data_IF_447495117812
#
_entry.id   IF_447495117812
#
_cell.length_a   1.000
_cell.length_b   1.000
_cell.length_c   1.000
_cell.angle_alpha   90.00
_cell.angle_beta   90.00
_cell.angle_gamma   90.00
#
_symmetry.space_group_name_H-M   'P 1'
#
loop_
_entity.id
_entity.type
_entity.pdbx_description
1 polymer ?
#
# COMPACT_ATOMS: atom_id res chain seq x y z
N UNK A 1 -5.38 -13.32 13.65
CA UNK A 1 -4.25 -13.92 13.58
C UNK A 1 -3.13 -12.36 14.09
N UNK A 2 -2.23 -12.36 14.33
CA UNK A 2 -1.72 -10.87 14.89
C UNK A 2 -1.80 -9.97 13.94
N UNK A 3 -2.00 -8.92 14.30
CA UNK A 3 -1.89 -7.82 13.20
C UNK A 3 -0.17 -7.91 12.57
N UNK A 4 0.13 -8.49 12.00
CA UNK A 4 1.65 -7.99 11.39
C UNK A 4 1.46 -7.19 10.63
N UNK A 5 2.24 -6.39 10.80
CA UNK A 5 2.75 -5.08 10.05
C UNK A 5 4.02 -5.35 8.82
N UNK A 6 3.38 -5.04 8.19
CA UNK A 6 4.53 -5.18 7.22
C UNK A 6 5.26 -4.25 6.65
N UNK A 7 6.77 -4.98 6.62
CA UNK A 7 7.76 -3.51 6.75
C UNK A 7 8.61 -3.90 5.65
N UNK A 8 9.46 -2.60 5.48
CA UNK A 8 10.13 -2.56 4.20
C UNK A 8 9.61 -2.14 3.02
N UNK A 9 8.95 -1.04 3.19
CA UNK A 9 7.89 -0.35 2.21
C UNK A 9 8.24 1.05 1.93
N UNK A 10 9.17 0.32 0.78
CA UNK A 10 9.47 2.26 0.51
C UNK A 10 8.84 3.10 -0.65
N UNK A 11 8.24 4.61 0.34
CA UNK A 11 7.66 4.80 -0.51
C UNK A 11 8.58 6.20 -1.31
N UNK A 12 7.26 6.58 -2.38
CA UNK A 12 7.99 7.43 -3.51
C UNK A 12 7.26 8.88 -2.64
N UNK A 13 6.22 8.99 -2.70
CA UNK A 13 5.89 10.21 -2.16
C UNK A 13 4.24 10.11 -1.86
N UNK A 14 3.60 10.91 -0.94
CA UNK A 14 2.08 11.30 -0.96
C UNK A 14 1.42 12.16 -2.10
N UNK A 15 0.27 11.52 -2.28
CA UNK A 15 -0.59 12.32 -3.24
C UNK A 15 -1.92 12.31 -2.84
N UNK A 16 -2.80 13.04 -3.96
CA UNK A 16 -4.76 12.82 -3.72
C UNK A 16 -4.99 12.41 -4.66
N UNK A 17 -6.37 11.83 -4.59
CA UNK A 17 -6.65 11.14 -5.67
C UNK A 17 -7.98 11.10 -5.46
N UNK A 18 -9.01 11.56 -6.10
CA UNK A 18 -10.43 11.67 -5.99
C UNK A 18 -10.96 11.88 -4.89
N UNK A 19 -9.87 12.79 -3.95
CA UNK A 19 -10.17 12.89 -2.94
C UNK A 19 -10.09 11.90 -1.34
N UNK A 20 -9.17 11.50 -1.75
CA UNK A 20 -8.66 10.06 -1.15
C UNK A 20 -7.13 10.63 -0.84
N UNK A 21 -6.60 10.03 0.35
CA UNK A 21 -5.53 10.00 0.67
C UNK A 21 -4.52 9.05 0.30
N UNK A 22 -3.17 9.07 -0.59
CA UNK A 22 -2.90 8.51 -0.99
C UNK A 22 -1.19 8.51 -0.32
N UNK A 23 -0.47 7.52 -0.43
CA UNK A 23 1.02 7.10 -0.52
C UNK A 23 1.16 6.05 -2.02
N UNK A 24 2.02 6.60 -3.11
CA UNK A 24 2.53 5.83 -3.65
C UNK A 24 3.92 5.12 -3.21
N UNK A 25 3.90 4.03 -3.91
CA UNK A 25 5.09 2.78 -2.57
C UNK A 25 5.22 2.08 -3.95
N UNK A 26 6.47 1.08 -3.39
CA UNK A 26 7.39 -0.17 -4.13
C UNK A 26 6.00 -1.51 -3.99
N UNK A 27 5.98 -2.11 -4.49
CA UNK A 27 5.19 -3.00 -4.16
C UNK A 27 6.25 -3.87 -3.25
N UNK A 28 5.74 -4.14 -2.03
CA UNK A 28 6.44 -5.11 -1.18
C UNK A 28 7.51 -6.15 -1.44
N UNK A 29 5.92 -7.29 -2.11
CA UNK A 29 6.07 -8.42 -2.69
C UNK A 29 4.89 -8.71 -3.60
N UNK A 30 4.29 -9.93 -4.71
CA UNK A 30 3.85 -10.13 -5.36
C UNK A 30 2.44 -10.11 -4.94
N UNK A 31 2.02 -9.65 -6.03
CA UNK A 31 0.26 -9.26 -5.51
C UNK A 31 -1.18 -9.93 -6.29
N UNK A 32 -1.62 -9.90 -6.09
CA UNK A 32 -2.87 -10.37 -7.50
C UNK A 32 -3.53 -8.44 -7.83
N UNK A 33 -4.51 -8.80 -8.64
CA UNK A 33 -4.80 -7.53 -9.18
C UNK A 33 -5.68 -6.61 -8.21
N UNK A 34 -6.40 -6.96 -7.33
CA UNK A 34 -7.12 -6.66 -6.19
C UNK A 34 -6.34 -6.23 -5.26
N UNK A 35 -5.48 -7.05 -4.79
CA UNK A 35 -3.93 -6.76 -3.48
C UNK A 35 -4.97 -7.18 -2.64
N UNK A 36 -5.75 -8.15 -2.60
CA UNK A 36 -6.32 -8.66 -1.17
C UNK A 36 -5.31 -8.88 0.07
N UNK A 37 -3.94 -9.37 -0.31
CA UNK A 37 -3.04 -9.56 0.42
C UNK A 37 -2.76 -8.63 1.12
N UNK A 38 -2.46 -7.71 0.45
CA UNK A 38 -2.34 -6.25 1.77
C UNK A 38 -3.47 -5.25 2.54
N UNK A 39 -4.67 -5.58 1.30
CA UNK A 39 -6.07 -4.43 1.78
C UNK A 39 -5.95 -4.99 3.48
N UNK A 40 -6.54 -4.18 4.00
CA UNK A 40 -6.84 -4.40 5.25
C UNK A 40 -5.57 -4.87 6.57
N UNK A 41 -4.27 -4.66 5.83
CA UNK A 41 -3.06 -4.77 6.38
C UNK A 41 -2.14 -3.36 7.34
N UNK A 42 -1.50 -3.29 8.37
CA UNK A 42 -0.70 -2.75 8.62
C UNK A 42 0.98 -2.72 7.98
N UNK A 43 0.84 -1.39 7.22
CA UNK A 43 2.04 -1.14 6.96
C UNK A 43 3.00 -0.08 7.31
N UNK A 44 4.87 -0.24 7.61
CA UNK A 44 5.40 0.65 7.91
C UNK A 44 5.71 1.29 6.96
N UNK A 45 5.35 2.76 6.95
CA UNK A 45 5.96 3.79 5.96
C UNK A 45 6.93 4.59 6.44
N UNK A 46 8.30 4.52 6.52
CA UNK A 46 8.72 5.55 7.22
C UNK A 46 9.08 5.50 8.81
N UNK A 47 8.72 6.29 9.32
CA UNK A 47 8.33 6.07 10.90
C UNK A 47 7.11 6.04 11.21
N UNK A 48 5.80 5.59 10.52
CA UNK A 48 4.05 5.99 11.01
C UNK A 48 4.12 4.51 10.33
N UNK A 49 3.35 4.03 10.85
CA UNK A 49 2.31 2.80 10.03
C UNK A 49 0.94 3.23 10.21
N UNK A 50 0.30 3.07 8.97
CA UNK A 50 -1.03 3.04 8.08
C UNK A 50 -1.61 1.56 8.22
N UNK A 51 -3.18 1.59 8.05
CA UNK A 51 -3.74 1.00 7.59
C UNK A 51 -3.84 0.76 6.37
N UNK A 52 -4.18 0.04 5.14
CA UNK A 52 -4.35 0.05 3.97
C UNK A 52 -5.59 -0.09 3.52
N UNK A 53 -6.30 0.91 3.18
CA UNK A 53 -7.88 0.43 2.46
C UNK A 53 -7.93 0.28 1.27
N UNK A 54 -7.03 0.56 0.59
CA UNK A 54 -7.46 0.01 -0.75
C UNK A 54 -5.80 -0.03 -1.49
N UNK A 55 -6.06 -0.23 -2.97
CA UNK A 55 -4.78 -0.28 -3.85
C UNK A 55 -5.17 0.08 -5.26
N UNK A 56 -4.62 1.20 -5.44
CA UNK A 56 -5.12 1.57 -6.93
C UNK A 56 -3.56 1.58 -7.88
N UNK A 57 -3.89 1.19 -8.97
CA UNK A 57 -2.62 1.42 -10.20
C UNK A 57 -3.23 1.58 -11.51
N UNK A 58 -2.76 2.13 -11.93
CA UNK A 58 -2.87 2.10 -13.70
C UNK A 58 -3.23 0.89 -14.47
N UNK A 59 -2.70 -0.02 -14.35
CA UNK A 59 -2.26 -1.12 -15.29
C UNK A 59 -3.13 -2.04 -14.59
N UNK A 60 -3.33 -2.83 -15.34
CA UNK A 60 -4.50 -4.67 -15.30
C UNK A 60 -3.33 -5.60 -15.12
N UNK A 61 -3.93 -6.85 -14.03
CA UNK A 61 -3.18 -7.88 -13.75
C UNK A 61 -2.44 -8.23 -13.11
N UNK A 62 -1.47 -9.14 -12.30
CA UNK A 62 -0.55 -9.44 -11.34
C UNK A 62 -0.16 -7.57 -10.90
N UNK A 63 0.81 -7.48 -9.70
CA UNK A 63 1.51 -6.97 -8.88
C UNK A 63 2.57 -7.83 -8.78
N UNK A 64 3.75 -7.11 -9.65
CA UNK A 64 4.80 -8.07 -9.38
C UNK A 64 5.94 -6.87 -7.83
N UNK A 65 6.53 -7.85 -7.59
CA UNK A 65 7.79 -6.98 -6.49
C UNK A 65 8.49 -5.59 -7.08
N UNK A 66 8.38 -4.49 -6.66
CA UNK A 66 8.80 -3.30 -6.77
C UNK A 66 8.53 -2.66 -7.51
N UNK A 67 7.21 -2.45 -8.35
CA UNK A 67 6.11 -2.14 -8.78
C UNK A 67 5.50 -1.27 -8.34
N UNK A 68 5.61 0.25 -9.18
CA UNK A 68 5.09 1.32 -8.35
C UNK A 68 3.62 0.83 -8.47
N UNK A 69 2.72 1.53 -7.14
CA UNK A 69 1.93 1.25 -6.60
C UNK A 69 1.04 2.28 -5.99
N UNK A 70 -0.22 3.02 -6.11
CA UNK A 70 -1.12 3.64 -4.80
C UNK A 70 -1.61 2.93 -3.70
N UNK A 71 -1.11 3.28 -2.41
CA UNK A 71 -1.40 2.56 -1.40
C UNK A 71 -2.88 3.75 -0.64
N UNK A 72 -4.28 3.74 -0.55
CA UNK A 72 -5.41 4.12 0.38
C UNK A 72 -4.91 4.05 1.44
N UNK A 73 -4.78 4.76 2.72
CA UNK A 73 -3.78 4.68 3.88
C UNK A 73 -4.38 5.80 4.86
N UNK A 74 -4.96 4.94 5.98
CA UNK A 74 -5.40 5.14 7.08
C UNK A 74 -4.19 5.53 7.91
N UNK A 75 -3.83 6.60 9.16
CA UNK A 75 -2.69 6.67 10.21
C UNK A 75 -3.53 5.99 11.20
N UNK A 76 -2.60 4.93 11.59
CA UNK A 76 -2.57 4.19 12.56
C UNK A 76 -1.51 4.87 13.74
N UNK A 77 -2.35 4.89 14.38
CA UNK A 77 -1.37 5.54 16.11
C UNK A 77 -0.78 4.49 16.66
#
# INVERSE_FOLDING_TARGET
MPDETIHDIEAFYPYGYKGREMIAVCAPFPMSGEAPEIVGRRVAIGESVYRVLSVARQITGKIHKGEPIGLEVALEG
#
